data_IF_028303976486
#
_entry.id   IF_028303976486
#
_cell.length_a   1.000
_cell.length_b   1.000
_cell.length_c   1.000
_cell.angle_alpha   90.00
_cell.angle_beta   90.00
_cell.angle_gamma   90.00
#
_symmetry.space_group_name_H-M   'P 1'
#
loop_
_entity.id
_entity.type
_entity.pdbx_description
1 polymer ?
#
# COMPACT_ATOMS: atom_id res chain seq x y z
N UNK A 1 -22.05 -6.26 -7.65
CA UNK A 1 -21.16 -5.68 -8.73
C UNK A 1 -19.99 -5.69 -7.41
N UNK A 2 -18.64 -6.29 -7.90
CA UNK A 2 -17.63 -6.15 -6.66
C UNK A 2 -17.28 -5.28 -6.23
N UNK A 3 -17.17 -4.36 -4.90
CA UNK A 3 -16.74 -3.49 -4.56
C UNK A 3 -14.72 -3.84 -4.51
N UNK A 4 -14.38 -2.86 -4.57
CA UNK A 4 -12.48 -2.26 -4.59
C UNK A 4 -12.43 -1.13 -3.83
N UNK A 5 -11.52 -1.41 -3.04
CA UNK A 5 -10.97 -0.04 -1.93
C UNK A 5 -9.18 -0.35 -3.14
N UNK A 6 -9.33 1.19 -2.95
CA UNK A 6 -7.69 1.58 -3.44
C UNK A 6 -6.93 2.05 -2.43
N UNK A 7 -6.10 1.58 -2.14
CA UNK A 7 -5.18 2.19 -0.65
C UNK A 7 -3.46 2.79 -1.56
N UNK A 8 -3.61 3.99 -1.79
CA UNK A 8 -2.42 4.79 -2.10
C UNK A 8 -1.16 4.57 -1.08
N UNK A 9 0.06 4.99 -1.91
CA UNK A 9 1.18 4.54 -1.38
C UNK A 9 1.49 6.04 0.01
N UNK A 10 2.82 6.07 1.08
CA UNK A 10 2.74 7.17 2.06
C UNK A 10 3.07 8.93 0.90
N UNK A 11 2.50 9.56 1.49
CA UNK A 11 2.93 10.85 1.01
C UNK A 11 2.19 11.01 -0.59
N UNK A 12 1.04 10.22 -0.54
CA UNK A 12 0.24 10.10 -1.93
C UNK A 12 -1.12 10.74 -1.37
N UNK A 13 -2.09 10.40 -2.53
CA UNK A 13 -3.64 10.81 -2.40
C UNK A 13 -4.27 9.88 -3.40
N UNK A 14 -5.75 10.18 -3.02
CA UNK A 14 -6.69 9.34 -3.72
C UNK A 14 -6.68 9.67 -5.23
N UNK A 15 -6.15 11.02 -5.07
CA UNK A 15 -5.42 11.05 -7.38
C UNK A 15 -4.86 11.00 -7.83
N UNK A 16 -4.28 9.88 -6.84
CA UNK A 16 -2.44 9.48 -7.78
C UNK A 16 -2.83 8.82 -8.89
N UNK A 17 -1.94 8.94 -9.77
CA UNK A 17 -1.76 8.27 -11.37
C UNK A 17 -2.03 7.26 -11.45
N UNK A 18 -2.04 5.77 -10.74
CA UNK A 18 -2.01 4.51 -10.49
C UNK A 18 -3.83 4.90 -9.79
N UNK A 19 -4.00 5.32 -8.97
CA UNK A 19 -5.76 5.02 -8.40
C UNK A 19 -6.31 5.68 -9.35
N UNK A 20 -6.58 6.84 -10.38
CA UNK A 20 -6.83 7.04 -11.56
C UNK A 20 -6.91 6.04 -12.51
N UNK A 21 -5.38 5.56 -12.60
CA UNK A 21 -5.81 4.51 -13.89
C UNK A 21 -6.44 3.24 -13.32
N UNK A 22 -6.37 2.51 -12.49
CA UNK A 22 -6.99 1.48 -11.61
C UNK A 22 -8.77 1.81 -11.32
N UNK A 23 -9.09 2.96 -11.06
CA UNK A 23 -10.70 3.19 -11.04
C UNK A 23 -10.76 3.39 -12.43
N UNK A 24 -10.39 4.01 -13.19
CA UNK A 24 -11.60 4.14 -14.44
C UNK A 24 -11.30 2.49 -15.27
N UNK A 25 -10.50 1.98 -15.31
CA UNK A 25 -10.40 0.70 -15.71
C UNK A 25 -11.45 -0.29 -15.18
N UNK A 26 -11.44 -0.51 -13.86
CA UNK A 26 -11.80 -1.46 -12.88
C UNK A 26 -13.79 -0.82 -12.96
N UNK A 27 -13.60 0.24 -12.73
CA UNK A 27 -15.39 0.65 -13.56
C UNK A 27 -16.03 0.76 -14.75
N UNK A 28 -14.81 0.69 -15.66
CA UNK A 28 -15.35 0.20 -17.24
C UNK A 28 -15.55 -1.03 -17.25
N UNK A 29 -15.22 -1.93 -16.56
CA UNK A 29 -15.25 -3.44 -16.40
C UNK A 29 -16.66 -3.99 -15.09
N UNK A 30 -17.35 -2.65 -14.71
CA UNK A 30 -17.93 -2.78 -13.83
C UNK A 30 -18.29 -2.97 -12.84
N UNK A 31 -17.08 -2.59 -12.04
CA UNK A 31 -16.69 -2.92 -10.32
C UNK A 31 -17.30 -1.41 -9.39
N UNK A 32 -17.09 -1.35 -8.72
CA UNK A 32 -17.44 0.05 -7.82
C UNK A 32 -15.82 0.14 -6.86
N UNK A 33 -15.37 1.28 -7.68
CA UNK A 33 -13.46 1.36 -6.89
C UNK A 33 -13.92 2.97 -6.02
N UNK A 34 -13.74 2.80 -4.93
CA UNK A 34 -13.01 3.64 -3.47
C UNK A 34 -11.61 3.82 -3.52
N UNK A 35 -11.04 4.88 -3.66
CA UNK A 35 -10.06 5.28 -3.50
C UNK A 35 -10.22 6.30 -1.66
N UNK A 36 -9.03 5.24 -0.95
CA UNK A 36 -9.81 5.87 -0.10
C UNK A 36 -8.57 6.73 0.67
N UNK A 37 -9.11 8.36 1.59
CA UNK A 37 -8.00 9.05 1.91
C UNK A 37 -7.68 8.29 3.13
N UNK A 38 -6.34 7.37 3.38
CA UNK A 38 -5.68 6.72 4.42
C UNK A 38 -5.45 7.62 5.58
N UNK A 39 -5.27 9.08 5.38
CA UNK A 39 -4.89 10.30 6.40
C UNK A 39 -6.18 10.55 7.15
N UNK A 40 -7.13 10.16 6.71
CA UNK A 40 -8.51 10.86 7.15
C UNK A 40 -7.91 12.14 7.29
N UNK A 41 -7.92 12.84 6.29
CA UNK A 41 -7.61 14.65 6.33
C UNK A 41 -6.61 15.41 7.07
N UNK A 42 -5.84 14.24 7.99
CA UNK A 42 -4.58 14.69 8.94
C UNK A 42 -3.47 13.42 8.75
N UNK A 43 -2.72 13.96 7.40
CA UNK A 43 -1.75 13.51 7.07
C UNK A 43 -0.14 13.71 8.13
N UNK A 44 -0.27 14.53 8.89
CA UNK A 44 0.80 14.98 9.83
C UNK A 44 0.39 13.58 11.37
N UNK A 45 -0.13 13.86 11.48
CA UNK A 45 -0.46 12.42 12.58
C UNK A 45 -1.29 11.00 11.93
N UNK A 46 -0.34 10.90 10.53
CA UNK A 46 -0.57 9.54 10.06
C UNK A 46 -0.03 8.56 11.06
N UNK A 47 -0.65 7.11 11.31
CA UNK A 47 -0.70 6.22 12.08
C UNK A 47 -0.86 4.79 10.55
N UNK A 48 -0.04 3.65 11.26
CA UNK A 48 -1.01 2.51 10.87
C UNK A 48 -1.92 2.08 11.16
N UNK A 49 -2.33 1.99 12.75
CA UNK A 49 -3.40 1.49 12.97
C UNK A 49 -4.69 2.90 12.00
N UNK A 50 -4.31 3.96 12.34
CA UNK A 50 -5.43 4.99 12.03
C UNK A 50 -5.44 4.67 10.21
N UNK A 51 -4.87 3.96 9.39
CA UNK A 51 -5.12 3.48 7.85
C UNK A 51 -5.73 2.47 8.17
N UNK A 52 -5.47 1.65 9.09
CA UNK A 52 -6.19 0.13 8.92
C UNK A 52 -7.82 0.22 9.10
N UNK A 53 -7.99 1.57 10.45
CA UNK A 53 -9.35 1.93 11.14
C UNK A 53 -9.81 2.94 9.41
N UNK A 54 -9.35 3.22 8.56
CA UNK A 54 -9.75 3.90 7.64
C UNK A 54 -10.49 2.58 6.44
N UNK A 55 -9.70 1.90 6.81
CA UNK A 55 -10.06 0.87 5.41
C UNK A 55 -10.96 -0.15 6.07
N UNK A 56 -11.23 -0.47 7.66
CA UNK A 56 -12.42 -0.77 8.08
C UNK A 56 -13.37 -0.11 8.10
N UNK A 57 -13.64 1.00 8.24
CA UNK A 57 -14.57 1.78 8.30
C UNK A 57 -15.39 1.73 6.37
N UNK A 58 -14.19 1.90 5.71
CA UNK A 58 -14.72 1.88 4.07
C UNK A 58 -15.17 0.23 3.83
N UNK A 59 -14.71 -0.76 4.26
CA UNK A 59 -14.99 -2.03 3.92
C UNK A 59 -16.49 -2.26 4.67
N UNK A 60 -16.82 -1.60 6.32
CA UNK A 60 -18.07 -2.38 6.78
C UNK A 60 -18.49 -3.73 6.85
N UNK A 61 -17.93 -4.35 6.98
CA UNK A 61 -17.98 -5.52 7.02
C UNK A 61 -18.28 -6.43 5.92
N UNK A 62 -18.50 -5.77 4.98
CA UNK A 62 -19.23 -6.58 3.47
C UNK A 62 -17.59 -6.96 3.25
N UNK A 63 -17.73 -7.74 1.95
CA UNK A 63 -17.29 -8.48 1.22
C UNK A 63 -16.14 -7.62 0.23
N UNK A 64 -15.15 -7.40 0.27
CA UNK A 64 -14.03 -6.31 -0.84
C UNK A 64 -12.93 -6.82 -1.12
N UNK A 65 -12.32 -6.59 -2.23
CA UNK A 65 -11.08 -6.94 -3.20
C UNK A 65 -9.91 -5.55 -2.70
N UNK A 66 -9.22 -5.52 -2.08
CA UNK A 66 -7.76 -4.57 -2.38
C UNK A 66 -6.86 -4.22 -3.21
N UNK A 67 -6.55 -3.27 -3.27
CA UNK A 67 -5.27 -2.76 -4.32
C UNK A 67 -4.73 -1.59 -3.66
N UNK A 68 -3.75 -2.00 -2.98
CA UNK A 68 -2.58 -1.15 -2.44
C UNK A 68 -1.39 -1.16 -2.92
N UNK A 69 -1.03 0.44 -2.89
CA UNK A 69 0.37 0.53 -3.35
C UNK A 69 1.27 1.08 -2.43
N UNK A 70 2.73 0.57 -2.48
CA UNK A 70 3.92 0.62 -1.27
C UNK A 70 2.98 0.71 -0.20
N UNK A 71 3.00 1.39 0.56
CA UNK A 71 2.72 1.54 1.85
C UNK A 71 1.34 1.15 2.15
N UNK A 72 0.12 1.72 1.05
CA UNK A 72 -0.92 1.40 0.75
C UNK A 72 -1.33 -0.42 0.60
N UNK A 73 0.10 -0.72 -0.08
CA UNK A 73 0.12 -2.46 -0.07
C UNK A 73 0.46 -3.44 0.94
N UNK A 74 1.44 -2.46 1.98
CA UNK A 74 1.34 -2.89 3.40
C UNK A 74 0.10 -2.79 4.27
N UNK A 75 -0.10 -2.08 4.41
CA UNK A 75 -1.64 -1.94 4.49
C UNK A 75 -2.58 -3.05 4.52
N UNK A 76 -2.98 -3.13 3.27
CA UNK A 76 -3.87 -3.55 2.26
C UNK A 76 -3.61 -5.38 3.16
N UNK A 77 -2.05 -6.07 3.43
CA UNK A 77 -1.78 -7.15 3.28
C UNK A 77 -2.25 -7.05 4.70
N UNK A 78 -1.55 -6.32 5.96
CA UNK A 78 -1.70 -6.10 7.23
C UNK A 78 -3.52 -6.17 7.70
N UNK A 79 -4.61 -5.80 6.81
CA UNK A 79 -5.83 -5.11 7.04
C UNK A 79 -5.91 -7.22 6.78
N UNK A 80 -5.62 -7.76 5.44
CA UNK A 80 -6.37 -8.89 5.31
C UNK A 80 -6.29 -9.82 6.05
N UNK A 81 -4.72 -10.21 6.50
CA UNK A 81 -4.79 -10.71 7.96
C UNK A 81 -5.39 -10.65 8.89
N UNK A 82 -6.02 -9.62 8.87
CA UNK A 82 -7.18 -9.60 10.51
C UNK A 82 -8.73 -9.53 9.97
N UNK A 83 -9.11 -9.39 8.69
CA UNK A 83 -10.54 -9.66 8.07
C UNK A 83 -10.80 -10.28 6.77
N UNK A 84 -11.51 -11.30 7.36
CA UNK A 84 -12.13 -12.54 6.31
C UNK A 84 -13.22 -11.72 5.27
N UNK A 85 -13.43 -10.94 5.58
CA UNK A 85 -14.70 -9.88 4.29
C UNK A 85 -13.47 -9.77 3.14
N UNK A 86 -11.96 -9.77 3.05
CA UNK A 86 -11.38 -9.42 2.18
C UNK A 86 -11.09 -10.51 1.09
N UNK A 87 -11.74 -10.11 0.30
CA UNK A 87 -11.88 -11.03 -1.11
C UNK A 87 -10.20 -11.61 -1.74
N UNK A 88 -9.76 -10.73 -2.07
CA UNK A 88 -8.76 -10.95 -3.38
C UNK A 88 -7.77 -9.65 -2.88
N UNK A 89 -6.58 -9.67 -3.58
CA UNK A 89 -5.58 -8.50 -3.08
C UNK A 89 -4.80 -8.18 -4.61
N UNK A 90 -4.33 -7.07 -4.65
CA UNK A 90 -3.46 -6.60 -5.97
C UNK A 90 -2.12 -5.63 -5.14
N UNK A 91 -1.26 -6.19 -4.99
CA UNK A 91 -0.60 -5.07 -4.35
C UNK A 91 0.80 -4.79 -5.37
N UNK A 92 1.41 -3.41 -5.45
CA UNK A 92 1.71 -2.84 -6.16
C UNK A 92 3.27 -2.50 -5.09
N UNK A 93 4.46 -3.14 -5.45
CA UNK A 93 5.16 -3.00 -5.20
C UNK A 93 5.50 -2.88 -3.17
N UNK A 94 4.93 -3.84 -2.76
CA UNK A 94 4.47 -3.36 -1.33
C UNK A 94 5.76 -2.99 -0.26
N UNK A 95 5.35 -2.27 0.52
CA UNK A 95 6.17 -1.54 1.64
C UNK A 95 6.81 -2.92 2.83
N UNK A 96 6.18 -4.15 2.91
CA UNK A 96 6.79 -4.95 3.48
C UNK A 96 7.93 -4.61 4.61
N UNK A 97 8.02 -4.61 6.01
CA UNK A 97 8.59 -3.86 7.09
C UNK A 97 9.22 -2.62 6.82
N UNK A 98 7.92 -1.83 6.74
CA UNK A 98 7.78 -0.62 7.00
C UNK A 98 8.43 -0.27 7.74
N UNK A 99 8.26 -0.11 9.03
CA UNK A 99 8.65 0.21 10.41
C UNK A 99 10.38 -0.04 10.59
N UNK A 100 10.53 -1.61 10.21
CA UNK A 100 11.87 -1.49 10.39
C UNK A 100 12.90 -0.60 9.65
N UNK A 101 12.18 -0.56 8.30
CA UNK A 101 13.54 -0.23 6.68
C UNK A 101 13.63 1.43 6.84
N UNK A 102 12.38 1.78 7.18
CA UNK A 102 12.33 3.12 6.70
C UNK A 102 13.59 4.24 7.75
N UNK A 103 12.96 3.30 8.89
CA UNK A 103 14.48 4.16 9.75
C UNK A 103 16.27 3.58 9.70
N UNK A 104 16.20 2.56 8.72
CA UNK A 104 17.66 2.13 7.84
C UNK A 104 17.70 3.07 7.04
N UNK A 105 16.91 3.26 6.00
CA UNK A 105 16.86 4.10 5.03
C UNK A 105 17.30 5.80 5.18
N UNK A 106 17.05 5.97 6.42
CA UNK A 106 16.98 7.39 6.50
C UNK A 106 18.30 7.91 7.98
N UNK A 107 18.72 6.89 8.49
CA UNK A 107 20.38 6.88 8.94
C UNK A 107 20.12 7.37 10.45
N UNK A 108 20.80 6.46 11.60
CA UNK A 108 20.67 7.17 12.79
C UNK A 108 20.37 7.92 13.02
N UNK A 109 20.82 9.17 13.32
CA UNK A 109 21.03 10.39 13.27
C UNK A 109 20.08 11.09 12.91
N UNK A 110 19.26 11.41 11.61
CA UNK A 110 17.80 11.52 11.66
C UNK A 110 16.34 11.04 11.81
N UNK A 111 16.70 9.44 12.81
CA UNK A 111 15.73 9.01 13.22
C UNK A 111 15.64 9.50 14.44
N UNK A 112 16.77 10.00 15.08
CA UNK A 112 16.86 10.54 16.42
C UNK A 112 16.85 11.50 16.72
N UNK A 113 16.87 12.50 15.42
CA UNK A 113 16.42 13.96 15.22
C UNK A 113 14.49 13.75 15.54
N UNK A 114 14.59 12.85 14.76
CA UNK A 114 12.90 12.70 14.15
C UNK A 114 12.33 12.32 15.39
N UNK A 115 12.83 11.44 16.10
CA UNK A 115 12.47 10.99 17.57
C UNK A 115 12.35 12.41 18.99
N UNK A 116 13.41 12.75 18.73
CA UNK A 116 13.63 13.63 19.78
C UNK A 116 12.76 15.23 19.58
N UNK A 117 12.44 15.27 18.11
CA UNK A 117 11.59 16.71 17.79
C UNK A 117 10.08 15.99 17.84
N UNK A 118 9.88 14.83 17.80
CA UNK A 118 8.71 14.68 17.24
C UNK A 118 7.65 14.73 15.84
N UNK A 119 8.73 15.30 14.82
CA UNK A 119 8.25 15.75 13.66
C UNK A 119 9.51 15.23 12.81
N UNK A 120 9.08 15.12 11.54
CA UNK A 120 10.05 14.80 10.48
C UNK A 120 9.44 15.80 9.42
N UNK A 121 9.90 16.31 8.13
CA UNK A 121 9.29 17.08 7.15
C UNK A 121 9.66 15.98 5.78
N UNK A 122 8.78 15.65 5.06
CA UNK A 122 8.66 14.59 3.80
C UNK A 122 8.01 16.00 3.08
N UNK A 123 8.48 15.77 1.69
CA UNK A 123 7.46 16.00 0.66
C UNK A 123 6.32 15.21 0.40
N UNK A 124 5.22 15.82 0.28
CA UNK A 124 3.92 15.35 -0.40
C UNK A 124 3.33 15.39 -1.45
N UNK A 125 3.09 14.47 -2.20
CA UNK A 125 3.10 14.60 -3.70
C UNK A 125 2.37 14.88 -3.81
N UNK A 126 0.57 14.62 -3.60
CA UNK A 126 -0.69 14.99 -3.34
C UNK A 126 -0.85 16.63 -3.48
N UNK A 127 -0.06 16.62 -2.23
CA UNK A 127 -0.18 18.67 -2.02
C UNK A 127 1.03 19.69 -3.00
N UNK A 128 1.94 18.71 -3.26
CA UNK A 128 3.02 19.58 -4.36
C UNK A 128 4.15 19.95 -3.15
N UNK A 129 3.96 19.93 -2.04
CA UNK A 129 5.17 20.90 -0.84
C UNK A 129 5.42 19.66 0.47
N UNK A 130 6.60 20.53 1.04
CA UNK A 130 6.39 19.71 2.45
C UNK A 130 6.00 19.74 3.29
N UNK A 131 5.33 18.50 4.30
CA UNK A 131 4.53 18.15 5.44
C UNK A 131 5.16 17.69 6.24
N UNK A 132 4.65 17.69 7.51
CA UNK A 132 5.23 17.41 8.45
C UNK A 132 4.42 15.88 8.87
N UNK A 133 5.47 15.28 9.26
CA UNK A 133 4.56 13.83 9.94
C UNK A 133 5.55 13.33 11.12
N UNK A 134 4.35 13.20 12.11
CA UNK A 134 4.65 12.91 13.96
C UNK A 134 5.44 11.33 13.90
N UNK A 135 6.21 11.36 14.63
CA UNK A 135 7.13 10.16 15.40
C UNK A 135 6.23 8.84 14.87
N UNK A 136 5.10 9.06 15.75
CA UNK A 136 4.12 8.15 15.81
C UNK A 136 4.19 7.27 14.84
N UNK A 137 4.11 7.89 13.81
CA UNK A 137 4.04 6.41 12.46
C UNK A 137 4.92 5.57 12.60
N UNK A 138 6.02 5.46 13.11
CA UNK A 138 7.17 4.60 13.61
C UNK A 138 7.22 4.09 14.51
N UNK A 139 6.35 4.37 15.67
CA UNK A 139 5.96 3.73 17.03
C UNK A 139 4.46 2.51 16.93
N UNK A 140 3.89 3.57 16.34
CA UNK A 140 2.89 2.54 16.25
C UNK A 140 3.10 1.43 15.10
N UNK A 141 3.87 2.08 13.39
CA UNK A 141 4.54 0.83 12.61
C UNK A 141 4.94 -0.29 13.72
N UNK A 142 5.70 -0.09 14.34
CA UNK A 142 6.98 -0.86 14.87
C UNK A 142 5.75 -2.05 15.79
N UNK A 143 4.11 -2.17 16.20
CA UNK A 143 3.77 -3.18 16.83
C UNK A 143 2.94 -3.79 15.47
N UNK A 144 3.45 -4.40 14.48
CA UNK A 144 2.55 -4.98 13.23
C UNK A 144 3.90 -5.70 12.76
N UNK A 145 3.33 -6.72 11.89
CA UNK A 145 4.66 -7.28 11.68
C UNK A 145 4.91 -7.44 10.28
N UNK A 146 6.40 -7.25 10.13
CA UNK A 146 6.89 -7.16 8.93
C UNK A 146 6.34 -7.77 7.39
N UNK A 147 5.71 -9.10 7.39
CA UNK A 147 5.22 -9.85 6.71
C UNK A 147 3.83 -10.48 7.47
N UNK A 148 2.80 -9.80 6.50
CA UNK A 148 1.50 -10.57 7.63
C UNK A 148 0.83 -11.28 6.47
N UNK A 149 0.77 -12.48 7.59
CA UNK A 149 0.45 -13.89 6.97
C UNK A 149 -1.45 -13.90 6.49
N UNK A 150 -2.11 -13.50 5.70
CA UNK A 150 -3.20 -14.13 5.10
C UNK A 150 -3.31 -14.82 4.11
N UNK A 151 -4.63 -15.36 3.95
CA UNK A 151 -4.87 -16.61 3.05
C UNK A 151 -5.93 -16.55 2.08
N UNK A 152 -6.05 -14.97 1.71
CA UNK A 152 -6.36 -15.02 0.41
C UNK A 152 -5.70 -14.87 -0.72
N UNK A 153 -6.14 -14.98 -1.56
CA UNK A 153 -5.85 -14.98 -2.61
C UNK A 153 -4.82 -13.46 -3.23
N UNK A 154 -3.76 -13.36 -3.74
CA UNK A 154 -2.73 -12.11 -4.16
C UNK A 154 -1.89 -11.86 -4.90
N UNK A 155 -1.96 -10.97 -5.98
CA UNK A 155 -1.01 -11.05 -7.19
C UNK A 155 -0.28 -9.62 -6.61
N UNK A 156 0.94 -9.53 -6.42
CA UNK A 156 2.08 -8.55 -6.76
C UNK A 156 2.46 -8.52 -7.83
N UNK A 157 2.46 -7.21 -7.79
CA UNK A 157 3.57 -6.44 -8.78
C UNK A 157 4.52 -5.59 -8.35
N UNK A 158 5.91 -5.96 -8.93
CA UNK A 158 6.96 -5.42 -8.05
C UNK A 158 8.22 -4.98 -9.47
N UNK A 159 8.65 -3.42 -9.22
CA UNK A 159 9.56 -3.18 -10.50
C UNK A 159 10.91 -3.95 -10.14
N UNK A 160 11.61 -4.48 -10.77
CA UNK A 160 13.20 -5.00 -10.75
C UNK A 160 14.38 -4.17 -10.16
N UNK A 161 13.71 -2.96 -10.84
CA UNK A 161 14.48 -1.56 -10.35
C UNK A 161 14.39 -0.40 -9.61
N UNK A 162 13.60 -1.35 -8.29
CA UNK A 162 12.64 -0.90 -7.68
C UNK A 162 13.67 -0.30 -6.47
N UNK A 163 14.22 1.26 -5.82
CA UNK A 163 15.19 1.65 -5.38
C UNK A 163 14.71 2.21 -4.21
N UNK A 164 13.41 2.09 -4.02
CA UNK A 164 12.26 2.48 -2.84
C UNK A 164 11.97 1.37 -1.62
N UNK A 165 11.34 0.27 -2.20
CA UNK A 165 11.48 -0.93 -1.70
C UNK A 165 11.95 -2.04 -2.50
N UNK A 166 13.33 -3.07 -2.07
CA UNK A 166 13.49 -3.87 -2.78
C UNK A 166 12.95 -4.57 -3.11
N UNK A 167 12.65 -5.43 -4.35
CA UNK A 167 11.79 -6.83 -5.12
C UNK A 167 11.74 -8.00 -4.48
N UNK A 168 13.05 -7.95 -3.68
CA UNK A 168 13.63 -8.86 -2.78
C UNK A 168 12.55 -9.10 -1.44
N UNK A 169 12.17 -8.34 -0.65
CA UNK A 169 11.13 -8.27 -0.32
C UNK A 169 9.19 -8.88 -0.70
N UNK A 170 8.83 -8.65 -1.70
CA UNK A 170 8.17 -9.31 -2.47
C UNK A 170 8.21 -11.01 -2.42
N UNK A 171 9.78 -11.32 -3.22
CA UNK A 171 9.95 -12.54 -3.49
C UNK A 171 10.23 -13.32 -1.97
N UNK A 172 10.57 -12.93 -0.82
CA UNK A 172 10.84 -13.53 0.78
C UNK A 172 8.91 -13.87 0.57
N UNK A 173 8.34 -12.79 0.66
CA UNK A 173 7.06 -12.68 0.71
C UNK A 173 6.50 -14.04 -0.27
N UNK A 174 6.18 -14.37 -0.82
CA UNK A 174 5.88 -15.09 -1.79
C UNK A 174 5.93 -16.56 -1.85
N UNK A 175 7.48 -16.75 -1.37
CA UNK A 175 8.13 -18.10 -0.91
C UNK A 175 7.75 -18.77 0.16
N UNK A 176 6.91 -17.88 0.93
CA UNK A 176 6.47 -18.33 2.27
C UNK A 176 4.49 -18.38 2.44
N UNK A 177 3.76 -17.76 1.22
CA UNK A 177 2.55 -16.97 0.90
C UNK A 177 2.22 -18.05 -0.46
N UNK A 178 1.69 -19.46 -0.12
CA UNK A 178 1.12 -19.94 -1.58
C UNK A 178 0.39 -19.24 -2.38
N UNK A 179 -0.54 -19.07 -1.77
CA UNK A 179 -1.53 -17.74 -2.36
C UNK A 179 -1.30 -16.79 -2.65
N UNK A 180 0.10 -16.48 -2.78
CA UNK A 180 0.26 -14.75 -3.52
C UNK A 180 1.30 -15.27 -4.76
N UNK A 181 0.99 -14.54 -5.97
CA UNK A 181 1.64 -14.93 -7.02
C UNK A 181 2.51 -13.62 -7.14
N UNK A 182 3.70 -13.28 -7.36
CA UNK A 182 4.56 -12.46 -8.05
C UNK A 182 4.55 -12.61 -9.22
N UNK A 183 4.76 -11.22 -9.98
CA UNK A 183 5.03 -10.50 -11.29
C UNK A 183 6.47 -9.50 -11.25
N UNK A 184 7.41 -9.81 -11.28
CA UNK A 184 8.50 -8.76 -11.27
C UNK A 184 8.18 -7.77 -12.67
N UNK A 185 8.24 -6.90 -12.97
CA UNK A 185 8.06 -6.28 -14.24
C UNK A 185 9.59 -4.81 -14.42
N UNK A 186 9.70 -5.08 -15.85
CA UNK A 186 10.93 -3.66 -15.79
C UNK A 186 10.19 -2.88 -15.22
N UNK A 187 10.22 -2.41 -14.53
CA UNK A 187 10.04 -0.18 -14.00
C UNK A 187 10.76 -0.29 -12.62
N UNK A 188 10.81 0.44 -11.75
CA UNK A 188 10.86 1.11 -10.62
C UNK A 188 9.72 1.04 -10.00
N UNK A 189 10.11 1.80 -8.83
CA UNK A 189 8.82 2.00 -7.70
C UNK A 189 7.29 2.57 -8.11
N UNK A 190 7.35 3.46 -8.96
CA UNK A 190 6.38 4.16 -9.74
C UNK A 190 5.49 3.41 -10.21
N UNK A 191 5.86 2.41 -11.26
CA UNK A 191 5.73 1.37 -12.35
C UNK A 191 4.79 2.36 -13.39
N UNK A 192 4.31 3.16 -13.45
CA UNK A 192 3.68 4.05 -14.34
C UNK A 192 3.82 3.46 -16.26
N UNK A 193 5.05 3.00 -16.17
CA UNK A 193 5.41 2.96 -17.76
C UNK A 193 4.80 1.23 -17.94
N UNK A 194 4.31 0.74 -16.89
CA UNK A 194 3.48 -1.29 -17.16
C UNK A 194 2.24 -0.73 -16.72
N UNK A 195 1.67 0.41 -16.28
CA UNK A 195 0.30 0.44 -15.60
C UNK A 195 -0.90 -0.42 -17.13
N UNK A 196 -0.69 -0.11 -18.80
CA UNK A 196 -1.31 -0.19 -19.58
C UNK A 196 -0.95 -2.04 -19.62
N UNK A 197 0.24 -2.89 -19.26
CA UNK A 197 0.68 -4.35 -19.40
C UNK A 197 -0.01 -5.05 -18.17
N UNK A 198 -0.44 -4.56 -16.98
CA UNK A 198 -0.25 -5.05 -15.90
C UNK A 198 -2.24 -4.61 -15.65
N UNK A 199 -2.72 -3.90 -16.27
CA UNK A 199 -3.74 -3.90 -15.72
C UNK A 199 -5.08 -4.66 -16.60
N UNK A 200 -5.01 -5.49 -17.40
CA UNK A 200 -5.23 -6.74 -17.62
C UNK A 200 -5.49 -7.48 -16.99
N UNK A 201 -4.34 -7.97 -16.93
CA UNK A 201 -4.30 -9.17 -15.49
C UNK A 201 -4.53 -8.75 -14.05
N UNK A 202 -4.72 -7.05 -13.65
CA UNK A 202 -5.27 -6.92 -12.30
C UNK A 202 -6.97 -7.17 -12.60
N UNK A 203 -7.57 -6.93 -13.73
CA UNK A 203 -8.78 -6.78 -13.89
C UNK A 203 -8.89 -8.38 -14.11
N UNK A 204 -8.51 -9.31 -15.08
CA UNK A 204 -9.29 -10.57 -15.23
C UNK A 204 -9.15 -11.10 -13.88
N UNK A 205 -7.66 -10.94 -12.88
CA UNK A 205 -7.80 -11.10 -11.16
C UNK A 205 -8.60 -10.63 -10.59
N UNK A 206 -9.21 -10.09 -10.37
CA UNK A 206 -10.14 -8.88 -9.21
C UNK A 206 -11.62 -9.62 -9.20
N UNK A 207 -11.89 -9.28 -10.52
CA UNK A 207 -13.32 -9.71 -11.34
C UNK A 207 -13.55 -10.98 -12.11
N UNK A 208 -12.87 -11.63 -12.08
CA UNK A 208 -13.13 -13.49 -12.63
C UNK A 208 -13.11 -14.23 -11.89
#
# INVERSE_FOLDING_TARGET
>A
MTRLLYLHGFASGTASNKARFFQRRLEAAGAQVTALDLARGDFEHLTITGQLQAVQEAAAGQPVALIGSSLGGYVAALYAARHAEVTRLVLLAPAFGFARRWPERLGAEAVENWRRTGWMEVFHYADGRNRAISYALLEDGAQYEDYPDFIQPALIFHGVQDDVVPVELSRRFVARHPNAALEVVDSGHEMLNVLDAIGPKVTGFLLG
#
